data_IF_301476296548
#
_entry.id   IF_301476296548
#
_cell.length_a   1.000
_cell.length_b   1.000
_cell.length_c   1.000
_cell.angle_alpha   90.00
_cell.angle_beta   90.00
_cell.angle_gamma   90.00
#
_symmetry.space_group_name_H-M   'P 1'
#
loop_
_entity.id
_entity.type
_entity.pdbx_description
1 polymer ?
#
# COMPACT_ATOMS: atom_id res chain seq x y z
N UNK A 1 21.09 -13.74 28.22
CA UNK A 1 22.11 -12.71 26.55
C UNK A 1 21.75 -13.69 25.19
N UNK A 2 22.45 -14.88 25.92
CA UNK A 2 22.35 -15.74 25.01
C UNK A 2 21.32 -16.44 24.14
N UNK A 3 20.19 -16.84 24.89
CA UNK A 3 18.89 -17.18 23.94
C UNK A 3 18.35 -16.39 23.25
N UNK A 4 18.56 -14.91 23.51
CA UNK A 4 17.29 -14.09 22.68
C UNK A 4 18.50 -14.24 21.43
N UNK A 5 19.96 -14.03 21.00
CA UNK A 5 20.54 -14.05 19.94
C UNK A 5 20.24 -15.35 19.17
N UNK A 6 20.24 -16.71 20.23
CA UNK A 6 20.24 -17.65 19.56
C UNK A 6 18.74 -17.76 18.86
N UNK A 7 17.49 -17.31 19.46
CA UNK A 7 16.64 -17.43 18.95
C UNK A 7 16.25 -16.41 17.70
N UNK A 8 17.06 -15.37 17.29
CA UNK A 8 16.50 -14.16 16.35
C UNK A 8 17.36 -15.41 15.06
N UNK A 9 18.75 -15.89 15.08
CA UNK A 9 19.60 -16.52 14.07
C UNK A 9 18.95 -17.52 13.65
N UNK A 10 18.22 -18.23 14.62
CA UNK A 10 17.06 -19.64 14.16
C UNK A 10 15.92 -18.61 13.36
N UNK A 11 15.07 -17.78 13.86
CA UNK A 11 14.60 -16.80 13.24
C UNK A 11 14.95 -16.57 11.67
N UNK A 12 15.61 -15.98 11.70
CA UNK A 12 16.74 -15.69 10.19
C UNK A 12 16.72 -16.95 9.37
N UNK A 13 17.32 -18.30 9.73
CA UNK A 13 17.32 -19.02 9.00
C UNK A 13 16.15 -19.70 8.36
N UNK A 14 15.00 -19.54 9.12
CA UNK A 14 13.86 -19.79 9.20
C UNK A 14 13.45 -19.47 8.08
N UNK A 15 13.41 -17.87 7.82
CA UNK A 15 12.70 -16.99 6.70
C UNK A 15 13.67 -16.80 5.72
N UNK A 16 14.90 -17.33 5.77
CA UNK A 16 15.82 -17.65 4.49
C UNK A 16 15.59 -18.63 3.55
N UNK A 17 15.30 -19.79 4.61
CA UNK A 17 15.37 -21.38 3.83
C UNK A 17 14.71 -21.94 4.43
N UNK A 18 13.10 -21.53 4.18
CA UNK A 18 11.56 -22.12 3.93
C UNK A 18 11.44 -23.60 3.18
N UNK A 19 11.05 -23.94 3.14
CA UNK A 19 10.24 -24.92 1.99
C UNK A 19 9.78 -24.41 0.88
N UNK A 20 9.04 -23.30 0.93
CA UNK A 20 8.68 -22.24 -0.06
C UNK A 20 10.00 -21.66 -0.81
N UNK A 21 11.05 -21.02 -0.26
CA UNK A 21 12.13 -20.12 -0.88
C UNK A 21 12.75 -21.76 -1.55
N UNK A 22 12.97 -22.86 -0.99
CA UNK A 22 14.13 -24.19 -1.47
C UNK A 22 12.88 -24.57 -2.36
N UNK A 23 11.56 -24.62 -2.63
CA UNK A 23 11.30 -25.61 -3.73
C UNK A 23 11.33 -24.58 -4.91
N UNK A 24 11.60 -23.23 -4.80
CA UNK A 24 11.02 -22.27 -5.98
C UNK A 24 12.86 -21.51 -6.26
N UNK A 25 14.24 -22.21 -5.55
CA UNK A 25 14.77 -21.62 -5.75
C UNK A 25 14.94 -19.94 -5.37
N UNK A 26 14.37 -18.99 -4.93
CA UNK A 26 14.18 -17.70 -5.23
C UNK A 26 14.00 -17.30 -3.88
N UNK A 27 15.01 -16.40 -3.09
CA UNK A 27 14.94 -16.17 -1.62
C UNK A 27 14.36 -15.04 -1.73
N UNK A 28 13.90 -14.53 -3.02
CA UNK A 28 12.96 -12.94 -2.13
C UNK A 28 11.21 -13.55 -2.08
N UNK A 29 10.72 -14.90 -2.62
CA UNK A 29 9.69 -15.17 -2.67
C UNK A 29 8.76 -15.27 -0.96
N UNK A 30 9.43 -15.21 -0.25
CA UNK A 30 8.89 -14.72 1.40
C UNK A 30 8.79 -12.88 1.56
N UNK A 31 9.59 -11.79 0.70
CA UNK A 31 9.40 -10.68 0.75
C UNK A 31 7.89 -10.58 -0.11
N UNK A 32 7.67 -11.38 -1.46
CA UNK A 32 7.04 -11.61 -2.62
C UNK A 32 5.26 -11.81 -1.76
N UNK A 33 5.45 -12.65 -0.55
CA UNK A 33 4.27 -13.20 -0.26
C UNK A 33 3.89 -12.32 1.36
N UNK A 34 4.65 -11.44 1.54
CA UNK A 34 4.37 -10.58 2.86
C UNK A 34 3.73 -9.57 2.01
N UNK A 35 4.19 -9.13 0.99
CA UNK A 35 3.62 -8.45 0.78
C UNK A 35 2.01 -8.53 0.14
N UNK A 36 2.25 -9.18 -0.33
CA UNK A 36 0.52 -10.01 -0.70
C UNK A 36 -0.25 -10.14 0.14
N UNK A 37 0.36 -10.79 1.47
CA UNK A 37 -0.61 -11.02 2.54
C UNK A 37 -1.13 -9.60 3.31
N UNK A 38 -0.01 -8.58 2.93
CA UNK A 38 -0.44 -7.53 3.78
C UNK A 38 -1.88 -6.87 2.66
N UNK A 39 -1.75 -6.93 1.22
CA UNK A 39 -2.57 -6.45 0.54
C UNK A 39 -4.15 -7.04 0.55
N UNK A 40 -3.72 -8.51 1.08
CA UNK A 40 -4.82 -9.16 1.49
C UNK A 40 -6.10 -8.87 2.23
N UNK A 41 -4.85 -8.42 3.51
CA UNK A 41 -6.03 -7.78 4.84
C UNK A 41 -6.46 -6.61 4.87
N UNK A 42 -5.70 -5.55 3.58
CA UNK A 42 -5.91 -4.53 3.13
C UNK A 42 -7.50 -4.05 2.13
N UNK A 43 -7.88 -5.18 1.44
CA UNK A 43 -8.41 -5.53 0.64
C UNK A 43 -10.09 -5.34 1.01
N UNK A 44 -10.85 -4.79 0.39
CA UNK A 44 -13.07 -4.23 0.34
C UNK A 44 -13.25 -5.56 1.09
N UNK A 45 -12.91 -7.19 0.35
CA UNK A 45 -13.23 -8.30 0.68
C UNK A 45 -12.98 -9.11 1.67
N UNK A 46 -11.95 -8.56 2.75
CA UNK A 46 -11.52 -8.99 3.88
C UNK A 46 -12.58 -9.55 4.86
N UNK A 47 -12.62 -10.94 5.41
CA UNK A 47 -13.42 -11.32 6.47
C UNK A 47 -12.84 -10.99 7.75
N UNK A 48 -12.32 -10.05 7.78
CA UNK A 48 -11.24 -9.84 9.14
C UNK A 48 -12.13 -7.97 9.51
N UNK A 49 -11.17 -8.47 11.16
CA UNK A 49 -12.89 -7.51 11.52
C UNK A 49 -11.67 -6.24 11.34
N UNK A 50 -12.53 -5.06 11.62
CA UNK A 50 -11.43 -3.48 11.99
C UNK A 50 -10.42 -3.93 13.05
N UNK A 51 -10.88 -4.10 14.18
CA UNK A 51 -9.83 -4.52 15.33
C UNK A 51 -8.81 -5.09 15.49
N UNK A 52 -9.18 -6.40 14.21
CA UNK A 52 -8.57 -7.43 13.99
C UNK A 52 -7.18 -6.76 13.03
N UNK A 53 -7.56 -5.92 11.82
CA UNK A 53 -6.22 -5.44 11.23
C UNK A 53 -5.53 -4.94 11.76
N UNK A 54 -5.46 -3.61 12.52
CA UNK A 54 -4.38 -3.11 13.51
C UNK A 54 -3.20 -4.39 13.94
N UNK A 55 -4.09 -5.19 15.16
CA UNK A 55 -3.58 -6.41 15.40
C UNK A 55 -2.65 -7.26 14.58
N UNK A 56 -3.03 -7.05 13.36
CA UNK A 56 -2.73 -8.25 11.93
C UNK A 56 -1.48 -7.39 11.51
N UNK A 57 -1.61 -6.17 11.45
CA UNK A 57 -0.46 -5.29 10.72
C UNK A 57 0.76 -5.29 11.93
N UNK A 58 0.63 -5.07 13.00
CA UNK A 58 1.47 -4.76 14.55
C UNK A 58 2.57 -6.59 14.06
N UNK A 59 1.50 -7.47 14.26
CA UNK A 59 2.17 -8.86 14.27
C UNK A 59 2.86 -9.28 12.83
N UNK A 60 2.84 -8.44 11.86
CA UNK A 60 3.33 -8.39 10.45
C UNK A 60 4.78 -7.92 10.60
N UNK A 61 4.80 -6.47 11.48
CA UNK A 61 6.04 -5.86 11.45
C UNK A 61 7.43 -6.66 11.94
N UNK A 62 7.16 -7.23 13.05
CA UNK A 62 8.22 -8.22 13.62
C UNK A 62 8.86 -9.46 12.63
N UNK A 63 7.79 -10.00 11.78
CA UNK A 63 8.31 -11.04 10.99
C UNK A 63 9.18 -9.97 9.39
N UNK A 64 8.74 -9.09 8.78
CA UNK A 64 8.97 -7.91 8.08
C UNK A 64 10.41 -7.54 8.64
N UNK A 65 10.86 -7.34 10.02
CA UNK A 65 12.02 -7.11 10.34
C UNK A 65 13.33 -8.39 9.98
N UNK A 66 12.78 -9.81 9.76
CA UNK A 66 13.64 -10.78 9.25
C UNK A 66 13.87 -10.93 7.75
N UNK A 67 13.33 -9.99 7.52
CA UNK A 67 13.13 -10.00 5.72
C UNK A 67 13.98 -9.54 5.20
N UNK A 68 15.44 -10.05 4.46
CA UNK A 68 16.47 -9.84 3.95
C UNK A 68 16.05 -8.90 2.70
N UNK A 69 15.29 -9.24 1.49
CA UNK A 69 15.03 -8.86 0.37
C UNK A 69 14.20 -7.31 0.62
N UNK A 70 14.16 -6.34 1.23
CA UNK A 70 13.31 -5.84 1.78
C UNK A 70 12.98 -4.52 0.23
N UNK A 71 13.97 -4.55 -0.34
CA UNK A 71 13.49 -3.65 -1.58
C UNK A 71 12.50 -4.28 -2.92
N UNK A 72 12.71 -6.00 -2.68
CA UNK A 72 11.73 -6.99 -3.17
C UNK A 72 10.34 -6.88 -2.34
N UNK A 73 10.51 -6.80 -1.36
CA UNK A 73 9.02 -6.54 -1.09
C UNK A 73 8.44 -5.18 -1.01
N UNK A 74 9.77 -4.05 -0.96
CA UNK A 74 9.23 -2.80 -1.26
C UNK A 74 8.53 -2.30 -2.49
N UNK A 75 9.26 -3.08 -4.23
CA UNK A 75 8.59 -2.96 -5.38
C UNK A 75 7.02 -4.08 -5.00
N UNK A 76 6.92 -4.92 -5.01
CA UNK A 76 5.68 -5.50 -4.68
C UNK A 76 4.92 -4.87 -4.15
N UNK A 77 5.14 -4.11 -2.95
CA UNK A 77 4.29 -3.39 -2.12
C UNK A 77 3.45 -2.05 -2.59
N UNK A 78 4.64 -1.43 -3.19
CA UNK A 78 4.23 -0.35 -3.87
C UNK A 78 3.51 -0.46 -5.24
N UNK A 79 3.36 -1.33 -5.84
CA UNK A 79 2.62 -2.07 -7.04
C UNK A 79 1.36 -2.15 -6.46
N UNK A 80 1.10 -2.97 -5.36
CA UNK A 80 -0.10 -3.22 -4.82
C UNK A 80 -0.96 -1.92 -4.15
N UNK A 81 -0.17 -1.28 -3.74
CA UNK A 81 -0.41 0.09 -2.81
C UNK A 81 -0.91 1.12 -3.94
N UNK A 82 -0.76 1.13 -5.64
CA UNK A 82 -0.97 1.89 -6.52
C UNK A 82 -2.12 0.96 -6.68
N UNK A 83 -2.12 0.01 -6.90
CA UNK A 83 -3.53 -0.71 -7.38
C UNK A 83 -4.61 -0.25 -6.87
N UNK A 84 -4.70 -0.23 -5.02
CA UNK A 84 -5.11 0.22 -4.32
C UNK A 84 -6.10 1.50 -4.30
N UNK A 85 -4.73 2.13 -4.27
CA UNK A 85 -5.31 3.75 -4.69
C UNK A 85 -6.28 4.17 -5.63
N UNK A 86 -5.71 3.52 -7.28
CA UNK A 86 -6.75 4.07 -8.35
C UNK A 86 -8.19 2.96 -7.78
N UNK A 87 -8.55 1.82 -7.63
CA UNK A 87 -9.25 1.59 -7.93
C UNK A 87 -10.53 1.91 -6.16
N UNK A 88 -9.69 2.65 -5.36
CA UNK A 88 -10.65 3.02 -4.43
C UNK A 88 -10.91 1.73 -3.40
N UNK A 89 -10.37 0.66 -3.48
CA UNK A 89 -10.59 -0.97 -3.33
C UNK A 89 -10.07 -0.74 -1.61
N UNK A 90 -9.66 -0.31 -0.50
CA UNK A 90 -9.27 0.07 0.94
C UNK A 90 -10.46 -0.39 1.97
N UNK A 91 -10.26 -1.08 2.55
CA UNK A 91 -11.23 -1.24 3.93
C UNK A 91 -10.91 0.43 4.97
N UNK A 92 -10.14 0.70 4.46
CA UNK A 92 -9.74 2.46 5.34
C UNK A 92 -9.05 3.33 5.52
N UNK A 93 -8.62 4.37 5.25
CA UNK A 93 -7.27 5.44 4.80
C UNK A 93 -6.66 5.34 5.64
N UNK A 94 -6.91 5.23 7.21
CA UNK A 94 -6.23 5.28 8.51
C UNK A 94 -5.37 4.15 8.37
N UNK A 95 -6.11 2.94 7.74
CA UNK A 95 -5.05 1.48 8.16
C UNK A 95 -3.62 1.23 7.37
N UNK A 96 -3.93 2.33 5.66
CA UNK A 96 -3.15 2.56 4.42
C UNK A 96 -2.08 3.21 5.43
N UNK A 97 -1.85 4.65 5.73
CA UNK A 97 -1.53 5.98 6.49
C UNK A 97 -0.77 5.33 7.53
N UNK A 98 -1.23 4.21 8.58
CA UNK A 98 -1.10 3.53 9.71
C UNK A 98 0.71 2.90 9.15
N UNK A 99 0.33 1.79 8.06
CA UNK A 99 0.98 0.85 7.74
C UNK A 99 2.27 1.43 6.78
N UNK A 100 2.10 2.97 6.53
CA UNK A 100 3.27 3.67 6.20
C UNK A 100 4.12 3.95 7.07
N UNK A 101 3.58 4.48 8.18
CA UNK A 101 4.10 5.36 9.60
C UNK A 101 4.82 3.80 9.98
N UNK A 102 4.58 2.44 9.92
CA UNK A 102 5.12 1.51 10.93
C UNK A 102 6.54 1.44 9.64
N UNK A 103 6.30 1.57 8.63
CA UNK A 103 7.54 1.25 7.37
C UNK A 103 8.57 2.76 7.67
N UNK A 104 8.08 3.68 7.72
CA UNK A 104 8.88 5.38 8.11
C UNK A 104 9.54 4.62 8.89
N UNK A 105 8.90 3.93 10.30
CA UNK A 105 9.64 3.93 11.42
C UNK A 105 10.94 3.09 11.45
N UNK A 106 10.56 1.97 10.88
CA UNK A 106 11.46 0.69 10.73
C UNK A 106 12.28 0.63 9.69
N UNK A 107 11.73 1.56 8.44
CA UNK A 107 12.82 2.03 7.57
C UNK A 107 13.66 3.24 6.90
N UNK A 108 13.10 3.59 7.98
CA UNK A 108 13.27 5.53 7.43
C UNK A 108 12.64 6.43 6.52
N UNK A 109 12.84 7.26 6.36
CA UNK A 109 11.59 8.20 5.60
C UNK A 109 11.94 7.93 3.83
N UNK A 110 13.13 7.75 3.47
CA UNK A 110 13.02 7.43 2.09
C UNK A 110 12.49 6.10 1.31
N UNK A 111 12.19 5.33 2.54
CA UNK A 111 11.43 3.93 2.18
C UNK A 111 9.84 4.38 1.86
N UNK A 112 9.67 5.50 2.41
CA UNK A 112 7.91 5.69 2.81
C UNK A 112 7.64 6.97 1.33
N UNK A 113 9.00 7.89 1.49
CA UNK A 113 8.47 9.12 0.29
C UNK A 113 7.99 8.97 -0.76
N UNK A 114 7.81 8.06 -1.47
CA UNK A 114 7.51 7.74 -2.96
C UNK A 114 5.65 7.00 -2.26
N UNK A 115 5.08 6.35 -1.50
CA UNK A 115 4.30 6.05 -0.81
C UNK A 115 2.83 7.45 -0.97
N UNK A 116 3.81 8.16 0.12
CA UNK A 116 3.45 9.41 0.82
C UNK A 116 2.69 9.98 -0.62
N UNK A 117 3.86 10.17 -1.24
CA UNK A 117 3.86 10.78 -2.74
C UNK A 117 2.57 10.72 -3.72
N UNK A 118 2.36 9.35 -3.79
CA UNK A 118 1.28 8.63 -4.18
C UNK A 118 -0.19 9.07 -3.49
N UNK A 119 0.04 9.31 -2.57
CA UNK A 119 -1.47 9.71 -1.69
C UNK A 119 -1.80 11.25 -2.08
N UNK A 120 -0.31 11.82 -2.25
CA UNK A 120 -0.71 13.49 -2.10
C UNK A 120 -1.34 13.38 -4.16
N UNK A 121 -0.63 13.08 -4.92
CA UNK A 121 -1.06 12.75 -6.34
C UNK A 121 -2.26 11.76 -6.42
N UNK A 122 -3.24 11.35 -5.62
CA UNK A 122 -4.56 10.98 -5.49
C UNK A 122 -5.49 12.02 -4.67
N UNK A 123 -5.18 12.84 -3.97
CA UNK A 123 -5.80 13.89 -3.47
C UNK A 123 -6.16 15.10 -4.53
N UNK A 124 -4.36 15.39 -4.89
CA UNK A 124 -4.87 16.73 -6.30
C UNK A 124 -5.24 16.05 -6.87
N UNK A 125 -5.25 14.69 -7.60
CA UNK A 125 -5.97 14.41 -8.97
C UNK A 125 -7.61 14.66 -8.70
N UNK A 126 -7.97 14.47 -7.40
CA UNK A 126 -9.65 14.18 -6.60
C UNK A 126 -9.72 16.12 -6.63
N UNK A 127 -8.95 17.16 -6.49
CA UNK A 127 -9.34 18.00 -6.14
C UNK A 127 -9.34 18.74 -7.35
N UNK A 128 -8.27 18.92 -8.87
CA UNK A 128 -8.40 19.28 -10.34
C UNK A 128 -9.72 18.69 -10.65
N UNK A 129 -10.12 17.38 -10.34
CA UNK A 129 -11.22 17.14 -11.37
C UNK A 129 -12.81 17.71 -10.56
N UNK A 130 -12.46 18.29 -9.23
CA UNK A 130 -13.51 18.72 -8.59
C UNK A 130 -13.74 20.33 -9.00
N UNK A 131 -12.46 20.83 -9.41
CA UNK A 131 -12.47 22.22 -9.83
C UNK A 131 -12.72 21.97 -11.42
N UNK A 132 -12.68 21.09 -12.27
CA UNK A 132 -13.09 21.16 -13.39
C UNK A 132 -14.28 20.85 -13.50
N UNK A 133 -14.97 19.97 -13.04
CA UNK A 133 -16.79 19.92 -12.49
C UNK A 133 -17.22 21.25 -12.12
N UNK A 134 -16.77 21.71 -11.36
CA UNK A 134 -17.56 23.11 -10.85
C UNK A 134 -16.90 24.12 -12.66
N UNK A 135 -16.39 24.14 -12.86
CA UNK A 135 -15.98 25.03 -14.30
C UNK A 135 -17.11 24.70 -15.09
N UNK A 136 -16.94 23.56 -15.26
CA UNK A 136 -17.94 22.90 -16.59
C UNK A 136 -19.44 23.83 -16.04
N UNK A 137 -19.48 23.54 -15.24
CA UNK A 137 -21.14 24.01 -13.85
C UNK A 137 -21.72 25.45 -14.31
N UNK A 138 -20.61 26.61 -13.81
CA UNK A 138 -20.87 27.61 -14.21
C UNK A 138 -20.68 28.11 -15.59
N UNK A 139 -20.00 27.32 -16.46
CA UNK A 139 -19.89 27.88 -17.90
C UNK A 139 -20.68 26.53 -19.06
N UNK A 140 -22.20 27.17 -18.74
CA UNK A 140 -23.45 26.55 -19.35
C UNK A 140 -22.26 26.76 -21.13
N UNK A 141 -22.81 25.12 -21.84
CA UNK A 141 -22.17 25.54 -23.05
C UNK A 141 -22.64 26.88 -23.81
N UNK A 142 -22.46 28.11 -24.33
CA UNK A 142 -22.27 28.97 -24.78
C UNK A 142 -22.70 28.52 -26.40
N UNK A 143 -23.90 27.85 -26.10
CA UNK A 143 -24.50 27.13 -27.61
C UNK A 143 -25.29 27.46 -27.50
N UNK A 144 -26.36 28.39 -27.64
CA UNK A 144 -27.25 28.75 -27.63
C UNK A 144 -27.85 30.35 -27.79
N UNK A 145 -26.88 31.14 -28.23
CA UNK A 145 -27.02 32.59 -28.93
C UNK A 145 -26.72 32.96 -29.98
N UNK A 146 -25.88 31.62 -30.99
CA UNK A 146 -25.84 31.85 -32.29
C UNK A 146 -27.48 31.21 -32.89
N UNK A 147 -28.69 30.32 -32.15
CA UNK A 147 -29.56 30.26 -32.63
C UNK A 147 -30.40 31.07 -32.76
N UNK A 148 -30.33 32.23 -31.79
CA UNK A 148 -31.20 33.36 -31.93
C UNK A 148 -31.57 34.09 -33.07
N UNK A 149 -29.97 34.69 -33.74
CA UNK A 149 -30.01 35.40 -35.26
C UNK A 149 -30.19 34.69 -36.72
N UNK A 150 -30.87 33.69 -36.54
CA UNK A 150 -31.38 33.03 -38.03
C UNK A 150 -32.63 33.16 -37.67
N UNK A 151 -33.44 33.34 -37.24
CA UNK A 151 -35.27 33.19 -37.32
C UNK A 151 -35.94 34.95 -36.68
#
# INVERSE_FOLDING_TARGET
MYFIGALEEGFSEVVKENSVVIKSGNKAKSAGFLAKYRDSILTKNSKVSDSDIKTLIADLMPIFEFINEKYVFYNFYARYYAKCLINNKSVGEEYKIGFINHLKHHCGFGFSTKLINMNGDVVASKDITRNFCKHLVYQPFKTSLWIWFFY
#
